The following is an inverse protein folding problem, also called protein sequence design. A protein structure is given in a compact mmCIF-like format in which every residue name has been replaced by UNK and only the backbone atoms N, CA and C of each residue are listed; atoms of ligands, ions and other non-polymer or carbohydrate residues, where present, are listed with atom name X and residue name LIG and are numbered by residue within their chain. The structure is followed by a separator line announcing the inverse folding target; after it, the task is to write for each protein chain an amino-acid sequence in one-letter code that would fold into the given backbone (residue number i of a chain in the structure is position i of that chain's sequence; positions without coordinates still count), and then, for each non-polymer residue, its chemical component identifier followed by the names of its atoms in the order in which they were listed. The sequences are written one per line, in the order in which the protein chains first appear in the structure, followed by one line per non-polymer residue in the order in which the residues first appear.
data_IF_608668727816
#
_entry.id   IF_608668727816
#
_cell.length_a   1.000
_cell.length_b   1.000
_cell.length_c   1.000
_cell.angle_alpha   90.00
_cell.angle_beta   90.00
_cell.angle_gamma   90.00
#
_symmetry.space_group_name_H-M   'P 1'
#
loop_
_entity.id
_entity.type
_entity.pdbx_description
1 polymer ?
#
# COMPACT_ATOMS: atom_id res chain seq x y z
N UNK A 1 5.39 12.44 10.90
CA UNK A 1 5.53 11.17 10.27
C UNK A 1 4.36 10.46 10.44
N UNK A 2 3.97 9.33 10.03
CA UNK A 2 2.84 8.77 9.89
C UNK A 2 2.77 7.40 9.18
N UNK A 3 3.10 6.33 9.68
CA UNK A 3 2.78 4.60 9.34
C UNK A 3 1.45 4.60 8.76
N UNK A 4 1.11 4.25 7.63
CA UNK A 4 0.12 3.61 7.27
C UNK A 4 0.04 2.06 6.96
N UNK A 5 -0.68 1.22 7.57
CA UNK A 5 -0.18 -0.33 7.31
C UNK A 5 -1.90 -1.05 6.96
N UNK A 6 -1.59 -1.30 6.04
CA UNK A 6 -2.84 -2.53 5.56
C UNK A 6 -2.42 -3.63 4.82
N UNK A 7 -2.71 -4.74 5.34
CA UNK A 7 -3.04 -6.18 5.22
C UNK A 7 -3.95 -6.69 4.34
N UNK A 8 -3.48 -7.94 3.54
CA UNK A 8 -4.67 -8.07 2.73
C UNK A 8 -4.32 -9.63 2.89
N UNK A 9 -5.24 -10.71 2.76
CA UNK A 9 -5.38 -12.18 2.59
C UNK A 9 -5.66 -12.48 0.74
N UNK A 10 -4.40 -12.47 0.11
CA UNK A 10 -5.07 -12.61 -1.31
C UNK A 10 -5.57 -13.83 -1.08
N UNK A 11 -6.55 -14.07 -2.29
CA UNK A 11 -6.86 -15.44 -3.03
C UNK A 11 -6.02 -15.95 -4.09
N UNK A 12 -5.84 -17.62 -4.16
CA UNK A 12 -5.00 -17.89 -4.65
C UNK A 12 -4.84 -17.44 -6.60
N UNK A 13 -5.80 -17.35 -7.08
CA UNK A 13 -6.36 -17.32 -8.30
C UNK A 13 -6.02 -15.86 -8.61
N UNK A 14 -6.09 -14.66 -7.49
CA UNK A 14 -5.98 -13.42 -7.82
C UNK A 14 -4.48 -12.85 -7.73
N UNK A 15 -3.49 -13.33 -7.07
CA UNK A 15 -1.97 -13.14 -6.72
C UNK A 15 -1.45 -12.00 -8.06
N UNK A 16 -1.74 -12.60 -9.31
CA UNK A 16 -1.05 -11.77 -10.27
C UNK A 16 -1.92 -10.77 -10.48
N UNK A 17 -3.13 -10.63 -10.41
CA UNK A 17 -3.90 -9.51 -11.04
C UNK A 17 -3.33 -8.35 -9.34
N UNK A 18 -3.34 -8.92 -7.85
CA UNK A 18 -2.78 -8.09 -7.08
C UNK A 18 -2.12 -7.26 -7.31
N UNK A 19 -1.27 -8.63 -7.43
CA UNK A 19 0.27 -7.86 -8.19
C UNK A 19 0.29 -6.73 -8.97
N UNK A 20 0.03 -6.68 -9.75
CA UNK A 20 -0.44 -5.93 -10.83
C UNK A 20 -0.98 -4.34 -10.42
N UNK A 21 -2.33 -4.79 -10.11
CA UNK A 21 -2.94 -3.61 -9.27
C UNK A 21 -1.81 -2.59 -8.14
N UNK A 22 -0.83 -2.97 -7.44
CA UNK A 22 -0.27 -2.96 -6.68
C UNK A 22 1.30 -2.26 -7.15
N UNK A 23 1.20 -2.25 -8.74
CA UNK A 23 2.69 -1.84 -9.11
C UNK A 23 1.97 -0.76 -9.69
N UNK A 24 0.95 -0.73 -10.46
CA UNK A 24 0.32 0.28 -10.92
C UNK A 24 -0.23 1.39 -9.43
N UNK A 25 -0.14 1.15 -8.17
CA UNK A 25 -1.00 2.46 -7.52
C UNK A 25 0.49 2.97 -7.00
N UNK A 26 1.86 2.66 -7.13
CA UNK A 26 2.95 3.25 -6.72
C UNK A 26 3.16 3.99 -7.45
N UNK A 27 3.52 4.45 -8.58
CA UNK A 27 3.18 5.98 -9.37
C UNK A 27 2.41 6.96 -9.01
N UNK A 28 0.87 6.36 -8.50
CA UNK A 28 -0.15 7.81 -8.18
C UNK A 28 0.47 7.69 -6.83
N UNK A 29 0.70 6.97 -6.15
CA UNK A 29 1.15 7.43 -4.49
C UNK A 29 2.15 8.48 -4.42
N UNK A 30 3.69 8.37 -5.30
CA UNK A 30 4.53 9.13 -5.82
C UNK A 30 4.12 10.47 -6.21
N UNK A 31 2.97 10.91 -6.31
CA UNK A 31 2.17 12.18 -7.04
C UNK A 31 1.86 12.99 -5.84
N UNK A 32 0.54 11.92 -4.41
CA UNK A 32 0.53 13.15 -3.45
C UNK A 32 1.28 13.84 -2.82
N UNK A 33 1.06 14.53 -2.20
CA UNK A 33 2.11 15.44 -1.57
C UNK A 33 2.17 15.13 -0.08
N UNK A 34 3.24 14.90 0.16
CA UNK A 34 3.59 14.38 1.61
C UNK A 34 3.72 12.52 1.34
N UNK A 35 3.50 12.23 0.47
CA UNK A 35 3.87 10.47 0.14
C UNK A 35 5.65 10.35 0.27
N UNK A 36 5.87 9.61 1.25
CA UNK A 36 7.40 9.32 1.33
C UNK A 36 7.76 8.26 1.19
N UNK A 37 7.37 6.98 1.16
CA UNK A 37 7.34 5.49 0.20
C UNK A 37 6.05 4.41 0.78
N UNK A 38 6.51 3.64 -0.04
CA UNK A 38 5.92 2.26 0.40
C UNK A 38 6.80 1.06 -0.16
N UNK A 39 6.31 0.09 0.47
CA UNK A 39 7.03 -1.38 0.68
C UNK A 39 5.66 -2.31 0.80
N UNK A 40 6.11 -3.39 0.57
CA UNK A 40 5.31 -4.93 0.70
C UNK A 40 6.17 -5.69 1.09
N UNK A 41 5.41 -6.23 1.81
CA UNK A 41 6.04 -7.63 2.79
C UNK A 41 4.67 -8.87 2.60
N UNK A 42 5.74 -10.02 2.11
CA UNK A 42 4.40 -11.41 2.42
C UNK A 42 4.79 -12.02 3.77
N UNK A 43 3.72 -12.29 4.54
CA UNK A 43 3.53 -13.10 5.50
C UNK A 43 4.88 -14.56 5.23
N UNK A 44 5.45 -14.56 6.38
CA UNK A 44 6.52 -16.16 6.28
C UNK A 44 5.66 -17.14 6.97
N UNK A 45 4.06 -16.73 7.95
CA UNK A 45 3.59 -18.24 8.73
C UNK A 45 2.69 -17.97 7.93
N UNK A 46 1.34 -17.07 6.74
CA UNK A 46 0.32 -17.10 6.56
C UNK A 46 0.43 -17.12 5.00
N UNK A 47 0.21 -18.17 4.02
CA UNK A 47 0.89 -18.26 2.70
C UNK A 47 -0.59 -16.86 2.04
N UNK A 48 -0.30 -16.72 1.33
CA UNK A 48 -1.45 -15.21 0.55
C UNK A 48 -1.33 -14.24 1.18
N UNK A 49 -0.69 -13.95 2.23
CA UNK A 49 -1.17 -12.69 3.58
C UNK A 49 0.22 -11.98 3.14
N UNK A 50 -0.52 -10.54 2.84
CA UNK A 50 0.74 -9.45 2.39
C UNK A 50 0.19 -7.99 3.28
N UNK A 51 0.98 -7.36 3.83
CA UNK A 51 1.33 -6.32 4.37
C UNK A 51 2.07 -4.95 3.45
N UNK A 52 1.03 -4.05 2.83
CA UNK A 52 1.74 -2.75 2.70
C UNK A 52 2.05 -1.85 3.46
N UNK A 53 3.24 -1.16 3.91
CA UNK A 53 3.44 -0.22 5.25
C UNK A 53 4.04 1.11 3.60
N UNK A 54 3.73 1.91 4.16
CA UNK A 54 3.56 3.44 3.55
C UNK A 54 3.81 4.82 4.36
N UNK A 55 4.90 5.25 4.41
CA UNK A 55 5.17 6.11 5.09
C UNK A 55 4.36 7.83 4.41
N UNK A 56 4.02 8.59 5.57
CA UNK A 56 3.48 9.86 5.00
C UNK A 56 3.97 10.81 5.97
N UNK A 57 4.48 12.38 5.47
CA UNK A 57 4.84 13.33 6.39
C UNK A 57 4.24 13.63 7.72
N UNK A 58 3.01 13.72 7.61
CA UNK A 58 2.00 14.15 8.13
C UNK A 58 0.17 13.45 7.77
N UNK A 59 -0.83 13.75 8.98
CA UNK A 59 -2.22 13.03 8.64
C UNK A 59 -2.52 13.92 8.10
N UNK A 60 -2.37 15.69 7.50
CA UNK A 60 -2.98 15.78 6.32
C UNK A 60 -2.79 15.39 4.95
N UNK A 61 -1.32 14.62 4.70
CA UNK A 61 -1.14 14.13 3.66
C UNK A 61 -1.90 12.57 3.11
N UNK A 62 -2.01 12.13 4.86
CA UNK A 62 -3.03 10.65 4.55
C UNK A 62 -4.40 10.88 4.07
N UNK A 63 -5.38 12.05 4.48
CA UNK A 63 -6.44 12.29 4.71
C UNK A 63 -6.51 12.81 2.77
N UNK A 64 -5.49 13.27 2.84
CA UNK A 64 -5.49 13.97 1.28
C UNK A 64 -5.65 12.32 0.67
N UNK A 65 -4.97 11.63 0.42
CA UNK A 65 -4.35 11.05 -0.26
C UNK A 65 -6.01 9.80 -0.52
N UNK A 66 -6.39 9.99 0.88
CA UNK A 66 -7.89 8.95 1.12
C UNK A 66 -9.32 9.75 0.76
N UNK A 67 -9.55 10.62 0.59
CA UNK A 67 -10.06 11.46 -0.08
C UNK A 67 -9.95 11.99 -1.51
N UNK A 68 -9.21 11.27 -2.46
CA UNK A 68 -8.76 11.32 -4.02
C UNK A 68 -8.65 10.12 -4.34
N UNK A 69 -9.24 8.73 -3.64
CA UNK A 69 -9.08 7.82 -4.02
C UNK A 69 -10.67 7.31 -3.94
#
# INVERSE_FOLDING_TARGET
MIAVIFEVQIQPDQQTRYLTLAEELRPLLSHVAGFISIERFQSLATEGKMLSLSWWENEYAVLQWKNHV
#
